data_IF_267442842730
#
_entry.id   IF_267442842730
#
_cell.length_a   1.000
_cell.length_b   1.000
_cell.length_c   1.000
_cell.angle_alpha   90.00
_cell.angle_beta   90.00
_cell.angle_gamma   90.00
#
_symmetry.space_group_name_H-M   'P 1'
#
loop_
_entity.id
_entity.type
_entity.pdbx_description
1 polymer ?
#
# COMPACT_ATOMS: atom_id res chain seq x y z
N UNK A 1 -1.17 -34.09 67.28
CA UNK A 1 -0.94 -34.49 66.32
C UNK A 1 -1.14 -33.62 64.61
N UNK A 2 -0.55 -32.33 64.19
CA UNK A 2 -1.27 -32.23 62.85
C UNK A 2 -0.15 -31.63 62.46
N UNK A 3 1.16 -32.03 61.93
CA UNK A 3 1.98 -31.71 61.20
C UNK A 3 2.47 -33.06 59.96
N UNK A 4 1.99 -32.99 58.48
CA UNK A 4 2.30 -33.72 57.14
C UNK A 4 1.74 -33.76 56.40
N UNK A 5 0.65 -32.33 55.88
CA UNK A 5 0.29 -32.71 54.57
C UNK A 5 0.59 -31.41 54.02
N UNK A 6 1.89 -30.12 53.77
CA UNK A 6 2.05 -29.04 53.01
C UNK A 6 3.13 -29.59 52.59
N UNK A 7 3.82 -30.61 52.65
CA UNK A 7 5.45 -31.00 51.88
C UNK A 7 4.51 -31.79 50.25
N UNK A 8 3.81 -32.60 49.95
CA UNK A 8 3.42 -33.37 48.80
C UNK A 8 2.76 -32.48 47.40
N UNK A 9 2.09 -31.13 48.11
CA UNK A 9 1.33 -29.69 47.19
C UNK A 9 2.83 -29.58 46.47
N UNK A 10 3.84 -28.61 47.22
CA UNK A 10 4.85 -28.18 46.76
C UNK A 10 5.34 -29.26 46.13
N UNK A 11 6.01 -29.93 46.50
CA UNK A 11 7.09 -31.03 45.16
C UNK A 11 6.48 -31.32 44.02
N UNK A 12 4.69 -31.49 43.47
CA UNK A 12 3.98 -31.55 42.55
C UNK A 12 4.48 -30.45 41.60
N UNK A 13 3.92 -29.04 42.14
CA UNK A 13 4.15 -28.00 41.48
C UNK A 13 5.64 -27.31 40.99
N UNK A 14 6.71 -28.23 41.56
CA UNK A 14 7.96 -28.08 41.13
C UNK A 14 7.81 -29.30 40.11
N UNK A 15 7.89 -30.29 40.04
CA UNK A 15 8.46 -31.03 39.09
C UNK A 15 7.56 -30.50 38.09
N UNK A 16 6.15 -30.18 38.27
CA UNK A 16 5.33 -29.62 36.86
C UNK A 16 6.05 -28.42 36.07
N UNK A 17 6.63 -27.45 37.09
CA UNK A 17 7.18 -26.59 36.29
C UNK A 17 8.62 -27.18 35.75
N UNK A 18 9.19 -27.67 36.13
CA UNK A 18 10.85 -28.25 35.68
C UNK A 18 9.91 -29.38 33.82
N UNK A 19 9.04 -29.93 34.17
CA UNK A 19 8.34 -30.91 33.18
C UNK A 19 7.94 -29.22 31.61
N UNK A 20 7.71 -28.30 32.03
CA UNK A 20 6.89 -27.13 31.00
C UNK A 20 8.45 -26.37 30.59
N UNK A 21 9.13 -26.25 32.12
CA UNK A 21 10.40 -25.33 31.04
C UNK A 21 11.70 -26.14 30.38
N UNK A 22 11.42 -28.04 30.42
CA UNK A 22 12.09 -28.90 29.88
C UNK A 22 11.36 -29.06 28.23
N UNK A 23 10.00 -28.60 28.30
CA UNK A 23 9.39 -28.82 27.07
C UNK A 23 9.78 -27.50 25.89
N UNK A 24 10.00 -26.35 26.89
CA UNK A 24 10.21 -24.92 26.41
C UNK A 24 11.37 -25.05 25.53
N UNK A 25 12.59 -25.36 26.56
CA UNK A 25 13.87 -25.52 25.89
C UNK A 25 13.90 -26.24 24.62
N UNK A 26 13.07 -27.43 25.28
CA UNK A 26 13.18 -28.64 23.32
C UNK A 26 12.46 -27.66 22.30
N UNK A 27 11.37 -27.17 22.60
CA UNK A 27 10.94 -25.84 21.07
C UNK A 27 12.35 -25.23 21.27
N UNK A 28 12.88 -24.53 21.72
CA UNK A 28 13.75 -23.29 21.07
C UNK A 28 14.93 -23.85 20.95
N UNK A 29 15.36 -25.14 21.44
CA UNK A 29 16.71 -26.09 20.45
C UNK A 29 16.39 -26.28 18.89
N UNK A 30 15.21 -26.88 18.83
CA UNK A 30 14.37 -27.27 17.18
C UNK A 30 14.00 -25.62 16.50
N UNK A 31 13.72 -24.72 17.40
CA UNK A 31 13.70 -23.37 16.58
C UNK A 31 15.27 -23.09 15.79
N UNK A 32 16.59 -23.20 17.21
CA UNK A 32 17.46 -23.06 16.50
C UNK A 32 18.10 -23.44 15.14
N UNK A 33 17.53 -24.97 15.51
CA UNK A 33 18.80 -26.35 14.29
C UNK A 33 17.49 -25.48 13.06
N UNK A 34 16.26 -24.98 12.98
CA UNK A 34 15.26 -24.59 11.76
C UNK A 34 16.21 -23.23 11.17
N UNK A 35 16.59 -22.50 12.17
CA UNK A 35 17.67 -21.08 11.80
C UNK A 35 18.65 -21.31 11.20
N UNK A 36 19.40 -22.23 11.71
CA UNK A 36 20.71 -22.83 11.85
C UNK A 36 20.76 -23.33 10.11
N UNK A 37 19.60 -24.23 10.48
CA UNK A 37 19.33 -24.39 8.49
C UNK A 37 19.15 -23.23 7.52
N UNK A 38 18.21 -22.14 7.76
CA UNK A 38 18.06 -21.57 6.53
C UNK A 38 19.14 -20.44 6.49
N UNK A 39 20.02 -20.16 7.82
CA UNK A 39 21.11 -19.59 7.42
C UNK A 39 22.56 -20.31 6.44
N UNK A 40 22.15 -21.48 6.26
CA UNK A 40 23.36 -22.32 5.52
C UNK A 40 22.60 -22.37 4.51
N UNK A 41 21.10 -22.54 4.07
CA UNK A 41 20.18 -22.22 2.69
C UNK A 41 20.65 -20.94 2.15
N UNK A 42 20.35 -19.99 2.85
CA UNK A 42 21.11 -18.24 2.29
C UNK A 42 22.12 -18.51 1.99
N UNK A 43 23.56 -19.10 2.77
CA UNK A 43 24.75 -18.80 2.35
C UNK A 43 24.64 -19.75 1.03
N UNK A 44 24.36 -20.83 0.70
CA UNK A 44 24.25 -21.51 -0.17
C UNK A 44 23.99 -20.80 -1.61
N UNK A 45 22.62 -20.02 -1.63
CA UNK A 45 22.11 -19.43 -2.83
C UNK A 45 22.51 -18.59 -3.05
N UNK A 46 23.66 -17.45 -2.20
CA UNK A 46 24.78 -16.27 -1.95
C UNK A 46 26.06 -17.04 -2.86
N UNK A 47 26.35 -17.95 -3.02
CA UNK A 47 27.51 -18.74 -3.68
C UNK A 47 27.04 -19.08 -4.90
N UNK A 48 26.04 -19.68 -5.21
CA UNK A 48 25.27 -19.49 -6.37
C UNK A 48 25.43 -18.38 -7.41
N UNK A 49 24.97 -17.42 -6.64
CA UNK A 49 24.61 -16.13 -7.60
C UNK A 49 26.36 -15.12 -8.16
N UNK A 50 27.15 -15.83 -7.49
CA UNK A 50 28.78 -14.86 -7.77
C UNK A 50 29.93 -15.85 -8.44
N UNK A 51 29.07 -16.67 -8.99
CA UNK A 51 29.87 -17.23 -9.86
C UNK A 51 29.98 -17.16 -11.26
N UNK A 52 29.17 -16.63 -11.95
CA UNK A 52 28.99 -15.82 -13.47
C UNK A 52 29.64 -14.77 -13.49
N UNK A 53 30.79 -14.04 -13.01
CA UNK A 53 31.37 -13.62 -13.02
C UNK A 53 32.93 -13.42 -12.48
N UNK A 54 33.68 -14.79 -12.82
CA UNK A 54 34.87 -14.99 -12.92
C UNK A 54 35.67 -16.24 -13.31
N UNK A 55 35.44 -15.82 -14.65
CA UNK A 55 36.72 -16.52 -15.68
C UNK A 55 36.96 -15.62 -17.04
N UNK A 56 38.06 -14.64 -17.10
CA UNK A 56 37.75 -14.45 -18.52
C UNK A 56 40.14 -13.98 -17.58
N UNK A 57 40.75 -14.70 -18.53
CA UNK A 57 42.71 -14.16 -18.62
C UNK A 57 42.94 -15.68 -18.64
N UNK A 58 43.30 -15.87 -19.63
CA UNK A 58 44.47 -15.72 -20.53
C UNK A 58 44.11 -15.31 -21.74
N UNK A 59 44.93 -14.22 -22.72
CA UNK A 59 45.28 -14.15 -23.98
C UNK A 59 46.12 -15.00 -24.92
N UNK A 60 45.50 -15.50 -25.61
CA UNK A 60 46.67 -15.55 -27.11
C UNK A 60 45.60 -15.48 -28.38
N UNK A 61 46.09 -14.60 -29.66
CA UNK A 61 45.66 -13.92 -30.78
C UNK A 61 47.02 -14.44 -31.71
N UNK A 62 46.46 -15.79 -32.80
CA UNK A 62 45.85 -14.81 -33.74
C UNK A 62 44.69 -15.77 -35.26
N UNK A 63 43.87 -14.73 -35.97
CA UNK A 63 44.74 -14.91 -37.50
C UNK A 63 43.69 -15.34 -38.66
N UNK A 64 42.71 -14.24 -39.01
CA UNK A 64 42.29 -13.88 -40.12
C UNK A 64 41.67 -15.39 -40.77
N UNK A 65 39.91 -14.97 -40.68
CA UNK A 65 39.13 -14.90 -41.72
C UNK A 65 37.50 -14.81 -41.38
N UNK A 66 36.46 -14.15 -42.15
CA UNK A 66 35.46 -14.16 -42.00
C UNK A 66 34.47 -13.49 -40.75
N UNK A 67 35.22 -11.98 -40.65
CA UNK A 67 34.54 -10.93 -40.27
C UNK A 67 33.40 -10.43 -41.21
N UNK A 68 31.99 -10.49 -41.76
CA UNK A 68 31.49 -9.53 -42.61
C UNK A 68 30.06 -10.32 -41.45
N UNK A 69 29.73 -8.63 -40.87
CA UNK A 69 28.86 -7.74 -40.90
C UNK A 69 27.51 -8.38 -40.66
N UNK A 70 27.19 -9.01 -39.47
CA UNK A 70 25.70 -8.76 -38.98
C UNK A 70 25.03 -7.75 -38.44
N UNK A 71 24.07 -6.95 -38.55
CA UNK A 71 23.76 -5.66 -37.87
C UNK A 71 23.15 -5.77 -36.42
N UNK A 72 22.75 -5.30 -35.90
CA UNK A 72 22.18 -5.05 -34.96
C UNK A 72 20.66 -5.04 -35.36
N UNK A 73 20.09 -5.99 -34.44
CA UNK A 73 18.43 -6.37 -35.25
C UNK A 73 17.40 -4.85 -34.18
N UNK A 74 17.38 -3.63 -34.32
CA UNK A 74 16.59 -3.32 -33.91
C UNK A 74 15.36 -3.51 -33.01
N UNK A 75 15.30 -3.63 -32.01
CA UNK A 75 13.80 -3.67 -31.11
C UNK A 75 12.52 -3.10 -32.11
N UNK A 76 11.57 -3.77 -32.90
CA UNK A 76 10.69 -3.56 -33.14
C UNK A 76 9.82 -2.63 -32.31
N UNK A 77 9.54 -1.48 -32.72
CA UNK A 77 8.45 -0.70 -32.33
C UNK A 77 7.26 -0.79 -32.80
N UNK A 78 6.13 -1.27 -32.09
CA UNK A 78 5.06 -1.30 -32.63
C UNK A 78 4.46 -0.10 -32.25
N UNK A 79 4.49 0.89 -33.39
CA UNK A 79 3.17 1.83 -33.41
C UNK A 79 2.11 1.80 -32.50
N UNK A 80 2.03 2.06 -31.67
CA UNK A 80 0.05 1.86 -31.06
C UNK A 80 0.01 3.43 -31.58
N UNK A 81 -0.68 4.35 -32.25
CA UNK A 81 -1.08 5.22 -32.44
C UNK A 81 -1.08 6.24 -30.87
N UNK A 82 -0.21 6.68 -30.52
CA UNK A 82 -0.23 8.11 -29.11
C UNK A 82 -0.85 8.76 -29.92
N UNK A 83 -2.53 9.38 -29.77
CA UNK A 83 -3.34 10.31 -29.66
C UNK A 83 -2.61 11.45 -28.92
N UNK A 84 -1.66 12.56 -30.10
CA UNK A 84 -1.32 13.48 -29.14
C UNK A 84 -2.57 14.37 -28.48
N UNK A 85 -1.61 15.30 -28.03
CA UNK A 85 -2.12 16.81 -27.54
C UNK A 85 -2.99 16.95 -26.12
N UNK A 86 -1.96 16.72 -25.26
CA UNK A 86 -1.87 17.86 -24.17
C UNK A 86 -0.38 18.67 -24.59
N UNK A 87 -0.95 20.26 -24.53
CA UNK A 87 0.13 21.30 -24.74
C UNK A 87 0.15 21.05 -22.98
N UNK A 88 1.40 20.35 -23.01
CA UNK A 88 1.78 20.62 -21.52
C UNK A 88 2.33 22.25 -21.62
N UNK A 89 1.20 23.07 -20.58
CA UNK A 89 1.67 24.28 -20.33
C UNK A 89 3.12 24.34 -19.70
N UNK A 90 4.27 25.48 -20.16
CA UNK A 90 5.48 25.11 -19.78
C UNK A 90 5.51 26.32 -18.67
N UNK A 91 4.91 25.90 -17.52
CA UNK A 91 5.12 26.74 -16.11
C UNK A 91 6.47 26.61 -15.77
N UNK A 92 7.37 28.09 -15.29
CA UNK A 92 8.31 27.59 -14.54
C UNK A 92 8.47 27.49 -13.04
N UNK A 93 8.93 26.89 -12.59
CA UNK A 93 8.86 26.59 -11.12
C UNK A 93 9.91 28.14 -10.43
N UNK A 94 8.48 28.95 -9.22
CA UNK A 94 9.61 29.76 -8.64
C UNK A 94 10.74 29.31 -7.80
N UNK A 95 11.63 30.01 -7.89
CA UNK A 95 13.33 29.63 -6.92
C UNK A 95 12.97 30.65 -5.26
N UNK A 96 13.35 30.73 -4.47
CA UNK A 96 13.24 28.68 -3.88
C UNK A 96 12.40 28.53 -3.71
N UNK A 97 12.06 27.33 -4.46
CA UNK A 97 11.28 25.89 -4.13
C UNK A 97 11.52 25.07 -3.38
N UNK A 98 10.48 24.29 -2.70
CA UNK A 98 10.59 22.69 -1.89
C UNK A 98 10.20 21.56 -2.51
N UNK A 99 11.05 20.45 -2.80
CA UNK A 99 10.59 19.08 -2.92
C UNK A 99 10.47 18.14 -2.18
N UNK A 100 8.91 17.81 -2.07
CA UNK A 100 8.58 16.69 -1.00
C UNK A 100 8.53 15.75 -1.61
N UNK A 101 8.85 14.53 -1.00
CA UNK A 101 8.33 13.01 -1.59
C UNK A 101 7.55 12.59 -0.35
N UNK A 102 6.28 12.56 -1.14
CA UNK A 102 4.99 11.77 -0.69
C UNK A 102 5.04 10.52 -0.95
N UNK A 103 4.72 9.69 0.07
CA UNK A 103 4.64 8.17 -0.01
C UNK A 103 3.19 7.71 0.21
N UNK A 104 1.95 6.84 -0.53
CA UNK A 104 0.94 6.77 -0.32
C UNK A 104 0.94 5.27 -0.25
N UNK A 105 0.34 4.18 0.82
CA UNK A 105 0.45 2.58 1.56
C UNK A 105 -1.00 2.19 1.09
N UNK A 106 -1.21 1.53 0.96
CA UNK A 106 -2.54 0.68 0.63
C UNK A 106 -3.45 0.31 1.30
N UNK A 107 -4.29 0.48 1.57
CA UNK A 107 -5.50 0.69 2.29
C UNK A 107 -6.26 -0.45 3.43
N UNK A 108 -5.99 -1.72 2.95
CA UNK A 108 -5.67 -3.20 3.65
C UNK A 108 -4.61 -3.26 4.33
N UNK A 109 -3.36 -3.58 3.37
CA UNK A 109 -1.93 -4.05 3.31
C UNK A 109 -0.86 -2.44 4.07
N UNK A 110 -1.33 -2.00 5.35
CA UNK A 110 -0.62 -0.52 5.52
C UNK A 110 0.89 -0.89 5.55
N UNK A 111 1.43 -2.21 4.89
CA UNK A 111 3.26 -1.70 4.86
C UNK A 111 3.76 -1.93 3.50
N UNK A 112 2.46 -2.27 2.87
CA UNK A 112 2.88 -1.78 1.07
C UNK A 112 2.47 -0.59 0.70
N UNK A 113 3.39 -0.01 0.18
CA UNK A 113 3.98 1.03 -0.87
C UNK A 113 3.21 0.62 -2.44
N UNK A 114 2.15 2.07 -2.52
CA UNK A 114 1.36 1.39 -3.33
C UNK A 114 2.05 2.55 -4.50
N UNK A 115 2.26 4.41 -4.34
CA UNK A 115 2.48 5.02 -4.97
C UNK A 115 3.59 5.87 -4.47
N UNK A 116 4.59 6.87 -4.90
CA UNK A 116 5.05 7.28 -4.26
C UNK A 116 5.56 8.79 -5.64
N UNK A 117 5.33 10.23 -5.11
CA UNK A 117 5.16 11.24 -5.95
C UNK A 117 6.29 12.13 -5.32
N UNK A 118 6.75 12.98 -6.22
CA UNK A 118 7.40 14.41 -5.62
C UNK A 118 6.30 15.42 -6.47
N UNK A 119 6.42 16.01 -5.09
CA UNK A 119 5.28 17.66 -5.03
C UNK A 119 6.05 18.55 -4.58
N UNK A 120 5.50 19.97 -5.47
CA UNK A 120 6.40 20.98 -4.97
C UNK A 120 5.43 21.88 -3.73
N UNK A 121 6.00 22.82 -2.98
CA UNK A 121 5.59 23.38 -1.70
C UNK A 121 4.69 24.00 -1.92
N UNK A 122 4.71 24.97 -2.91
CA UNK A 122 3.64 25.76 -3.89
C UNK A 122 2.04 24.51 -4.37
N UNK A 123 2.40 23.18 -4.50
CA UNK A 123 0.96 23.02 -4.53
C UNK A 123 0.19 22.66 -3.80
N UNK A 124 -1.13 22.98 -4.22
CA UNK A 124 -2.28 22.33 -2.94
C UNK A 124 -2.77 20.66 -2.88
N UNK A 125 -2.95 20.62 -1.92
CA UNK A 125 -2.98 19.34 -1.57
C UNK A 125 -3.99 18.69 -2.58
N UNK A 126 -5.03 19.16 -2.83
CA UNK A 126 -5.77 18.51 -4.19
C UNK A 126 -4.95 17.90 -5.58
N UNK A 127 -3.91 18.98 -5.93
CA UNK A 127 -3.29 18.36 -6.79
C UNK A 127 -2.51 17.50 -6.63
N UNK A 128 -2.21 16.92 -5.55
CA UNK A 128 -1.47 15.69 -5.15
C UNK A 128 -2.69 14.58 -4.85
N UNK A 129 -3.96 14.67 -4.31
CA UNK A 129 -5.09 13.76 -4.20
C UNK A 129 -5.54 13.46 -5.49
N UNK A 130 -5.79 14.15 -6.66
CA UNK A 130 -6.24 14.00 -8.02
C UNK A 130 -5.35 12.65 -8.77
N UNK A 131 -3.93 13.19 -7.95
CA UNK A 131 -2.88 11.99 -8.89
C UNK A 131 -3.12 11.17 -8.03
N UNK A 132 -3.72 10.43 -6.95
CA UNK A 132 -3.60 9.10 -6.40
C UNK A 132 -4.32 8.41 -6.66
N UNK A 133 -3.68 7.64 -6.92
CA UNK A 133 -4.62 6.13 -7.63
C UNK A 133 -5.23 5.52 -6.74
N UNK A 134 -6.45 5.05 -6.94
CA UNK A 134 -6.89 3.69 -5.71
C UNK A 134 -8.02 3.31 -6.86
N UNK A 135 -7.81 1.51 -6.34
CA UNK A 135 -8.67 0.62 -7.30
C UNK A 135 -10.20 1.01 -6.43
N UNK A 136 -10.56 1.28 -5.30
CA UNK A 136 -12.05 2.42 -4.93
C UNK A 136 -12.50 2.63 -5.52
N UNK A 137 -11.84 4.12 -5.67
CA UNK A 137 -12.09 4.71 -6.59
C UNK A 137 -12.81 4.31 -8.23
N UNK A 138 -11.57 3.81 -8.58
CA UNK A 138 -12.37 3.20 -10.06
C UNK A 138 -13.99 1.90 -9.60
N UNK A 139 -13.43 1.67 -8.82
CA UNK A 139 -15.08 0.55 -8.46
C UNK A 139 -15.86 1.41 -8.17
N UNK A 140 -16.01 2.36 -7.71
CA UNK A 140 -16.96 2.82 -7.46
C UNK A 140 -17.44 3.95 -8.79
N UNK A 141 -16.27 4.18 -9.26
CA UNK A 141 -16.85 5.19 -10.76
C UNK A 141 -17.78 4.27 -11.89
N UNK A 142 -17.15 3.01 -11.79
CA UNK A 142 -18.10 2.01 -12.57
C UNK A 142 -19.39 1.21 -12.37
N UNK A 143 -19.44 1.49 -10.56
CA UNK A 143 -20.68 1.17 -10.58
C UNK A 143 -21.75 2.39 -10.39
N UNK A 144 -21.39 3.55 -10.77
CA UNK A 144 -21.67 5.07 -10.69
C UNK A 144 -22.70 5.17 -9.41
N UNK A 145 -21.37 5.25 -8.30
CA UNK A 145 -21.38 5.03 -6.83
C UNK A 145 -20.25 5.85 -6.07
N UNK A 146 -19.76 6.62 -7.43
CA UNK A 146 -18.73 7.25 -6.79
C UNK A 146 -19.15 8.54 -5.79
N UNK A 147 -18.17 8.67 -4.33
CA UNK A 147 -18.32 9.80 -3.59
C UNK A 147 -16.85 10.65 -3.86
N UNK A 148 -17.33 11.48 -4.37
CA UNK A 148 -16.51 12.98 -4.55
C UNK A 148 -15.65 13.39 -3.22
N UNK A 149 -16.12 12.74 -2.13
CA UNK A 149 -15.27 13.22 -0.70
C UNK A 149 -14.47 12.19 -0.15
N UNK A 150 -13.53 13.39 0.71
CA UNK A 150 -12.07 12.57 0.95
C UNK A 150 -11.61 13.87 1.26
N UNK A 151 -10.63 13.48 3.01
CA UNK A 151 -9.55 14.71 3.41
C UNK A 151 -8.68 13.96 3.57
N UNK A 152 -7.42 14.62 3.60
CA UNK A 152 -5.90 14.69 4.49
C UNK A 152 -6.40 14.86 5.68
N UNK A 153 -5.98 14.20 7.05
CA UNK A 153 -5.99 14.21 8.16
C UNK A 153 -4.32 13.88 8.45
N UNK A 154 -3.82 15.96 8.81
CA UNK A 154 -2.13 15.51 9.27
C UNK A 154 -2.18 16.35 10.33
N UNK A 155 -1.68 15.37 11.25
CA UNK A 155 -1.71 16.31 12.62
C UNK A 155 -3.42 16.30 13.08
N UNK A 156 -3.02 17.37 13.86
CA UNK A 156 -4.43 17.82 13.97
C UNK A 156 -5.53 18.44 13.39
N UNK A 157 -4.82 18.55 12.25
CA UNK A 157 -6.05 19.18 10.89
C UNK A 157 -6.47 18.22 10.05
N UNK A 158 -7.84 18.44 9.48
CA UNK A 158 -8.52 17.45 8.79
C UNK A 158 -8.79 18.59 7.45
N UNK A 159 -7.98 18.50 6.30
CA UNK A 159 -8.41 19.05 5.25
C UNK A 159 -9.37 18.28 4.28
N UNK A 160 -10.44 18.85 4.50
CA UNK A 160 -11.78 18.41 3.28
C UNK A 160 -11.50 18.99 2.22
N UNK A 161 -11.77 17.92 1.40
CA UNK A 161 -11.88 18.25 -0.38
C UNK A 161 -13.11 18.43 -0.02
N UNK A 162 -13.60 19.69 -0.37
CA UNK A 162 -15.21 20.17 -0.80
C UNK A 162 -15.44 21.12 -2.11
N UNK A 163 -14.58 20.56 -2.88
CA UNK A 163 -14.42 21.07 -4.81
C UNK A 163 -15.62 21.29 -5.30
N UNK A 164 -16.18 19.88 -5.07
CA UNK A 164 -17.95 19.55 -5.07
C UNK A 164 -18.71 19.33 -4.44
N UNK A 165 -20.16 20.08 -4.95
CA UNK A 165 -21.11 20.30 -4.64
C UNK A 165 -21.71 19.27 -3.92
N UNK A 166 -21.51 17.80 -4.31
CA UNK A 166 -22.46 16.98 -3.57
C UNK A 166 -21.21 15.90 -2.42
N UNK A 167 -20.02 17.19 -2.29
CA UNK A 167 -18.96 16.30 -1.06
C UNK A 167 -19.84 16.56 0.25
N UNK A 168 -19.62 15.37 0.75
CA UNK A 168 -20.05 15.74 2.15
C UNK A 168 -18.50 15.47 3.15
N UNK A 169 -18.77 16.21 4.27
CA UNK A 169 -18.05 16.72 4.97
C UNK A 169 -17.57 15.50 6.11
N UNK A 170 -16.55 14.05 6.09
CA UNK A 170 -16.53 13.33 7.11
C UNK A 170 -16.22 13.83 8.16
N UNK A 171 -15.56 15.24 8.63
CA UNK A 171 -15.06 15.52 9.76
C UNK A 171 -15.87 15.96 10.65
N UNK A 172 -17.01 16.64 10.47
CA UNK A 172 -18.56 16.76 11.15
C UNK A 172 -18.66 15.61 12.25
N UNK A 173 -19.25 14.09 11.40
CA UNK A 173 -19.28 13.21 12.52
C UNK A 173 -18.44 13.00 13.67
N UNK A 174 -17.21 12.67 12.92
CA UNK A 174 -16.16 12.56 14.33
C UNK A 174 -15.78 14.14 15.27
N UNK A 175 -16.28 15.00 14.89
CA UNK A 175 -16.39 16.61 16.27
C UNK A 175 -17.31 15.77 16.56
N UNK A 176 -18.35 15.58 16.70
CA UNK A 176 -20.06 15.39 17.09
C UNK A 176 -19.30 13.97 18.28
N UNK A 177 -18.63 13.06 17.47
CA UNK A 177 -18.33 11.65 18.41
C UNK A 177 -17.72 12.24 19.51
N UNK A 178 -17.02 13.25 18.92
CA UNK A 178 -15.91 13.82 20.17
C UNK A 178 -16.06 14.50 21.36
N UNK A 179 -17.76 15.26 20.86
CA UNK A 179 -17.98 16.25 21.96
C UNK A 179 -18.83 15.40 22.68
N UNK A 180 -20.04 14.74 22.11
CA UNK A 180 -20.57 13.69 22.84
C UNK A 180 -20.17 12.34 23.55
N UNK A 181 -19.03 11.78 23.02
CA UNK A 181 -18.46 11.21 23.92
C UNK A 181 -17.29 11.06 24.30
N UNK A 182 -16.97 12.35 25.34
CA UNK A 182 -15.30 12.63 25.51
C UNK A 182 -14.52 12.01 26.59
N UNK A 183 -15.20 11.37 27.66
CA UNK A 183 -14.59 10.55 28.27
C UNK A 183 -14.23 9.11 27.74
N UNK A 184 -15.06 8.33 26.29
CA UNK A 184 -14.39 7.60 25.82
C UNK A 184 -13.23 7.55 24.92
N UNK A 185 -13.50 9.02 24.37
CA UNK A 185 -12.35 9.53 23.47
C UNK A 185 -10.98 9.48 24.13
N UNK A 186 -11.12 10.08 25.32
CA UNK A 186 -10.08 9.86 25.85
C UNK A 186 -9.09 8.64 26.69
N UNK A 187 -9.87 7.81 27.21
CA UNK A 187 -9.58 6.02 26.51
C UNK A 187 -9.20 6.06 25.72
N UNK A 188 -9.76 6.13 24.65
CA UNK A 188 -9.26 5.50 23.75
C UNK A 188 -7.76 6.18 23.03
N UNK A 189 -7.35 7.36 23.15
CA UNK A 189 -6.18 8.51 23.06
C UNK A 189 -5.28 7.92 23.90
N UNK A 190 -5.62 7.85 25.20
CA UNK A 190 -4.96 7.13 26.47
C UNK A 190 -4.31 5.62 25.44
N UNK A 191 -5.24 4.80 25.50
CA UNK A 191 -4.38 3.65 24.46
C UNK A 191 -3.56 3.84 23.41
N UNK A 192 -4.16 4.76 22.28
CA UNK A 192 -3.01 4.79 21.41
C UNK A 192 -1.70 4.95 22.22
N UNK A 193 -1.59 6.54 22.52
CA UNK A 193 -0.58 6.78 23.24
C UNK A 193 0.48 6.00 23.94
N UNK A 194 -0.11 5.58 24.96
CA UNK A 194 0.10 4.17 25.58
C UNK A 194 1.08 2.83 24.97
N UNK A 195 0.30 2.75 23.98
CA UNK A 195 0.12 1.21 23.37
C UNK A 195 -0.42 0.73 23.92
N UNK A 196 -0.43 -0.78 23.32
CA UNK A 196 -1.93 -1.82 24.18
C UNK A 196 -0.84 -2.68 24.54
N UNK A 197 0.35 -2.95 24.97
CA UNK A 197 1.50 -3.47 25.30
C UNK A 197 1.62 -2.67 26.65
N UNK A 198 1.48 -1.39 27.34
CA UNK A 198 2.23 -0.95 27.99
C UNK A 198 0.35 -0.76 29.52
N UNK A 199 -0.25 -0.65 29.47
CA UNK A 199 -1.52 -0.90 30.38
C UNK A 199 -0.91 -1.89 31.30
N UNK A 200 0.03 -2.60 31.21
CA UNK A 200 -0.37 -3.84 32.32
C UNK A 200 1.16 -3.40 32.76
N UNK A 201 2.12 -2.48 32.82
CA UNK A 201 3.20 -2.14 32.95
C UNK A 201 3.18 -0.94 34.22
N UNK A 202 2.02 -0.07 33.81
CA UNK A 202 1.83 1.32 34.20
C UNK A 202 0.92 1.29 35.80
N UNK A 203 0.33 -0.09 35.85
CA UNK A 203 0.15 -0.94 37.26
C UNK A 203 1.05 -0.35 38.42
N UNK A 204 2.27 -0.47 37.74
CA UNK A 204 3.46 -0.47 38.63
C UNK A 204 4.11 0.72 38.92
N UNK A 205 4.08 1.86 37.86
CA UNK A 205 5.02 3.02 37.64
C UNK A 205 4.72 4.10 38.04
N UNK A 206 3.07 4.33 38.12
CA UNK A 206 2.44 5.43 38.85
C UNK A 206 1.86 6.48 37.57
N UNK A 207 1.41 7.31 37.85
CA UNK A 207 0.32 8.00 36.77
C UNK A 207 1.38 9.49 36.02
N UNK A 208 1.23 8.90 34.83
CA UNK A 208 1.70 10.38 33.93
C UNK A 208 -0.03 11.01 33.44
N UNK A 209 -0.45 12.30 34.39
CA UNK A 209 -1.16 13.26 33.73
C UNK A 209 -1.81 12.86 32.32
N UNK A 210 -2.90 12.74 31.88
CA UNK A 210 -3.57 12.55 30.84
C UNK A 210 -3.68 13.75 30.02
N UNK A 211 -2.35 13.86 28.96
CA UNK A 211 -2.63 14.69 28.16
C UNK A 211 -3.82 14.90 27.59
N UNK A 212 -4.31 16.22 27.30
CA UNK A 212 -5.21 16.83 26.38
C UNK A 212 -5.71 16.21 25.11
N UNK A 213 -6.70 16.29 24.83
CA UNK A 213 -7.00 15.63 23.40
C UNK A 213 -6.61 16.20 22.78
N UNK A 214 -6.42 16.00 21.57
CA UNK A 214 -5.63 16.80 20.37
C UNK A 214 -7.00 17.76 19.65
N UNK A 215 -6.54 19.14 19.83
CA UNK A 215 -7.59 20.06 19.12
C UNK A 215 -7.92 19.94 17.57
N UNK A 216 -8.29 18.69 16.98
CA UNK A 216 -8.36 18.96 16.02
C UNK A 216 -9.41 20.25 14.96
N UNK A 217 -8.71 20.53 13.72
CA UNK A 217 -9.37 21.41 13.30
C UNK A 217 -10.00 21.12 11.55
N UNK A 218 -10.61 21.70 11.02
CA UNK A 218 -10.96 21.68 9.40
C UNK A 218 -10.98 22.92 8.69
N UNK A 219 -9.89 22.63 7.63
CA UNK A 219 -9.15 23.48 6.55
C UNK A 219 -9.55 22.81 5.14
N UNK A 220 -10.17 23.81 4.24
CA UNK A 220 -10.42 23.59 2.66
C UNK A 220 -9.14 22.70 1.73
N UNK A 221 -9.34 21.50 1.68
CA UNK A 221 -7.78 21.15 0.92
C UNK A 221 -7.63 22.01 -0.39
N UNK A 222 -8.99 22.26 -1.21
CA UNK A 222 -8.35 23.08 -2.42
C UNK A 222 -7.60 24.39 -2.26
N UNK A 223 -7.83 25.35 -0.86
CA UNK A 223 -7.12 26.49 -0.70
C UNK A 223 -6.05 26.21 0.43
N UNK A 224 -4.99 24.97 -0.16
CA UNK A 224 -4.24 24.52 1.53
C UNK A 224 -3.19 24.20 0.96
N UNK A 225 -1.73 24.84 0.46
CA UNK A 225 -0.21 24.52 -0.01
C UNK A 225 0.32 23.03 0.62
N UNK A 226 1.41 22.50 0.19
CA UNK A 226 2.10 21.75 0.89
C UNK A 226 3.22 23.15 1.58
N UNK A 227 3.51 23.78 1.54
CA UNK A 227 4.38 24.73 1.89
C UNK A 227 3.41 25.51 3.28
N UNK A 228 1.94 25.40 3.51
CA UNK A 228 1.29 26.11 4.88
C UNK A 228 1.36 25.03 5.56
N UNK A 229 1.37 24.11 5.40
CA UNK A 229 1.80 22.33 6.16
C UNK A 229 2.07 22.36 7.56
N UNK A 230 1.86 21.70 8.72
CA UNK A 230 2.60 21.77 9.57
C UNK A 230 2.59 19.56 9.84
N UNK A 231 3.83 19.03 9.78
CA UNK A 231 4.61 18.23 9.78
C UNK A 231 5.53 17.38 10.54
N UNK A 232 5.35 16.62 10.06
CA UNK A 232 6.78 15.22 11.14
C UNK A 232 7.51 15.04 9.91
N UNK A 233 8.54 14.77 9.44
CA UNK A 233 8.98 13.81 8.18
C UNK A 233 9.12 12.51 8.83
N UNK A 234 8.84 11.91 8.02
CA UNK A 234 8.57 10.02 8.67
C UNK A 234 7.33 9.94 9.15
N UNK A 235 6.54 10.73 9.35
CA UNK A 235 5.46 10.47 10.09
C UNK A 235 4.11 9.71 9.37
N UNK A 236 3.59 8.89 9.51
CA UNK A 236 2.12 8.49 9.33
C UNK A 236 0.93 9.26 9.21
N UNK A 237 0.72 9.52 8.71
CA UNK A 237 -0.74 10.38 7.94
C UNK A 237 -1.78 9.68 7.18
N UNK A 238 -2.87 10.46 7.26
CA UNK A 238 -3.98 9.46 6.93
C UNK A 238 -5.01 9.79 5.49
N UNK A 239 -4.98 9.38 4.61
CA UNK A 239 -5.53 9.90 3.54
C UNK A 239 -7.02 8.75 3.29
N UNK A 240 -8.12 9.84 3.58
CA UNK A 240 -9.43 8.81 3.46
C UNK A 240 -10.57 9.11 2.27
N UNK A 241 -10.88 8.74 1.56
CA UNK A 241 -11.51 8.47 0.58
C UNK A 241 -12.82 7.47 -0.05
N UNK A 242 -13.99 7.87 -0.14
CA UNK A 242 -14.94 6.69 -0.95
C UNK A 242 -15.57 6.56 0.51
N UNK A 243 -15.54 6.91 1.44
CA UNK A 243 -16.74 6.38 2.61
C UNK A 243 -15.16 6.20 3.78
N UNK A 244 -14.77 5.11 3.58
CA UNK A 244 -14.05 4.01 4.59
C UNK A 244 -12.76 3.70 4.17
N UNK A 245 -12.53 4.40 2.55
CA UNK A 245 -10.80 3.69 2.20
C UNK A 245 -9.86 4.50 2.41
N UNK A 246 -9.32 3.86 3.66
CA UNK A 246 -8.25 4.71 3.85
C UNK A 246 -6.46 4.19 4.11
N UNK A 247 -5.90 4.93 3.42
CA UNK A 247 -4.40 5.28 2.92
C UNK A 247 -3.71 6.03 4.16
N UNK A 248 -2.22 5.65 4.34
CA UNK A 248 -1.89 5.84 5.34
C UNK A 248 -0.90 6.49 4.20
N UNK A 249 -0.29 7.95 4.07
CA UNK A 249 0.11 8.25 3.62
C UNK A 249 1.42 9.07 4.41
N UNK A 250 2.81 9.27 4.28
CA UNK A 250 4.31 9.95 4.54
C UNK A 250 4.86 10.66 4.10
N UNK A 251 5.09 11.94 4.62
CA UNK A 251 5.44 12.87 3.77
C UNK A 251 7.38 11.92 3.91
N UNK A 252 7.69 11.69 3.25
CA UNK A 252 9.02 10.45 4.04
C UNK A 252 10.28 11.96 4.39
N UNK A 253 10.51 12.55 2.99
CA UNK A 253 11.60 13.90 2.83
C UNK A 253 11.44 15.26 2.38
N UNK A 254 12.02 16.00 2.35
CA UNK A 254 11.66 17.14 1.85
C UNK A 254 13.58 17.69 1.31
N UNK A 255 13.49 18.17 0.44
CA UNK A 255 14.76 18.91 -0.28
C UNK A 255 14.50 20.17 -0.82
N UNK A 256 15.66 21.07 -1.38
CA UNK A 256 15.12 22.24 -2.29
C UNK A 256 15.60 21.64 -3.74
N UNK A 257 14.87 22.49 -4.54
CA UNK A 257 14.79 21.89 -6.20
C UNK A 257 15.87 22.16 -6.41
N UNK A 258 16.41 21.16 -7.49
CA UNK A 258 18.22 21.18 -8.02
C UNK A 258 17.60 21.45 -9.21
N UNK A 259 18.98 22.22 -9.99
CA UNK A 259 18.56 22.83 -11.54
C UNK A 259 18.25 21.60 -12.65
N UNK A 260 18.70 20.37 -11.99
CA UNK A 260 18.62 19.25 -13.10
C UNK A 260 17.41 18.71 -12.90
N UNK A 261 16.51 18.96 -11.73
CA UNK A 261 14.61 18.79 -11.47
C UNK A 261 14.40 19.56 -12.67
N UNK A 262 12.79 18.73 -12.91
CA UNK A 262 11.63 19.08 -14.02
C UNK A 262 11.81 20.23 -13.66
N UNK A 263 11.65 21.27 -14.29
CA UNK A 263 11.61 22.82 -13.77
C UNK A 263 10.21 22.89 -14.71
N UNK A 264 9.00 22.42 -14.86
CA UNK A 264 8.08 22.74 -14.99
C UNK A 264 7.17 22.35 -13.89
N UNK A 265 6.55 23.33 -13.46
CA UNK A 265 5.29 22.86 -12.05
C UNK A 265 4.25 22.44 -12.86
N UNK A 266 4.10 22.06 -14.05
CA UNK A 266 2.43 21.66 -14.62
C UNK A 266 3.21 19.72 -14.47
N UNK A 267 4.21 19.66 -14.69
CA UNK A 267 4.53 18.14 -14.67
C UNK A 267 4.69 17.67 -13.31
N UNK A 268 4.37 18.53 -11.91
CA UNK A 268 4.16 18.18 -10.88
C UNK A 268 2.34 17.70 -10.29
N UNK A 269 2.29 16.80 -9.65
CA UNK A 269 3.36 15.74 -8.63
C UNK A 269 3.79 14.94 -9.77
N UNK A 270 4.68 14.34 -9.73
CA UNK A 270 5.46 13.54 -10.73
C UNK A 270 5.45 12.56 -9.50
N UNK A 271 4.64 10.84 -10.48
CA UNK A 271 4.97 10.05 -9.78
C UNK A 271 5.74 9.26 -10.17
N UNK A 272 7.18 8.81 -8.98
CA UNK A 272 8.35 8.22 -9.31
C UNK A 272 7.76 6.84 -8.90
N UNK A 273 6.77 6.32 -8.49
CA UNK A 273 7.07 4.89 -7.52
C UNK A 273 5.29 5.07 -8.22
N UNK A 274 5.04 3.72 -8.57
CA UNK A 274 3.89 3.04 -8.78
C UNK A 274 4.03 1.13 -8.50
N UNK A 275 3.37 0.85 -7.73
CA UNK A 275 2.71 -0.43 -7.54
C UNK A 275 2.37 -1.17 -8.76
N UNK A 276 3.11 -1.95 -9.16
CA UNK A 276 1.78 -2.53 -11.27
C UNK A 276 1.28 -3.38 -10.17
N UNK A 277 -0.81 -3.11 -10.49
CA UNK A 277 -1.44 -4.19 -10.32
C UNK A 277 -0.88 -5.91 -10.61
N UNK A 278 -1.61 -6.95 -10.26
CA UNK A 278 -1.25 -7.90 -10.42
C UNK A 278 -2.64 -8.62 -11.74
N UNK A 279 -2.41 -8.50 -12.64
CA UNK A 279 -3.73 -8.62 -13.43
C UNK A 279 -3.26 -10.29 -13.89
N UNK A 280 -4.87 -10.28 -13.45
CA UNK A 280 -5.78 -11.89 -14.21
C UNK A 280 -5.13 -12.56 -14.93
N UNK A 281 -4.80 -13.43 -16.02
CA UNK A 281 -5.35 -13.93 -17.33
C UNK A 281 -6.19 -14.73 -17.11
N UNK A 282 -6.77 -14.86 -18.81
CA UNK A 282 -8.34 -15.58 -18.40
C UNK A 282 -7.92 -17.00 -18.23
N UNK A 283 -9.00 -17.64 -17.21
CA UNK A 283 -8.59 -19.26 -17.19
C UNK A 283 -8.50 -20.02 -18.71
N UNK A 284 -9.42 -19.25 -19.29
CA UNK A 284 -9.93 -20.67 -20.76
C UNK A 284 -8.26 -19.84 -21.59
N UNK A 285 -8.05 -18.99 -21.94
CA UNK A 285 -6.68 -19.17 -23.18
C UNK A 285 -5.77 -18.64 -22.64
N UNK A 286 -5.55 -18.39 -21.31
CA UNK A 286 -4.39 -17.91 -20.74
C UNK A 286 -3.38 -16.78 -21.19
N UNK A 287 -4.42 -16.33 -22.38
CA UNK A 287 -3.12 -15.12 -23.22
C UNK A 287 -4.00 -14.27 -22.86
N UNK A 288 -5.02 -13.65 -23.07
CA UNK A 288 -5.55 -11.93 -22.63
C UNK A 288 -5.89 -11.75 -21.38
N UNK A 289 -5.59 -10.53 -20.87
CA UNK A 289 -6.33 -9.93 -19.41
C UNK A 289 -7.39 -10.77 -19.21
N UNK A 290 -7.90 -10.69 -18.15
CA UNK A 290 -9.30 -11.23 -17.48
C UNK A 290 -10.03 -9.68 -17.50
N UNK A 291 -11.14 -9.64 -17.96
CA UNK A 291 -12.53 -8.43 -17.44
C UNK A 291 -13.78 -9.05 -16.52
N UNK A 292 -13.52 -10.05 -16.60
CA UNK A 292 -14.96 -10.66 -16.20
C UNK A 292 -14.61 -11.60 -15.31
N UNK A 293 -15.24 -11.75 -14.37
CA UNK A 293 -15.17 -12.65 -12.99
C UNK A 293 -16.43 -13.41 -13.21
N UNK A 294 -16.79 -15.13 -13.58
CA UNK A 294 -18.19 -15.73 -12.59
C UNK A 294 -17.62 -16.47 -11.68
N UNK A 295 -19.07 -16.44 -11.02
CA UNK A 295 -19.55 -17.62 -9.71
C UNK A 295 -20.47 -18.25 -9.79
N UNK A 296 -20.52 -19.58 -9.51
CA UNK A 296 -21.28 -20.43 -9.75
C UNK A 296 -21.37 -21.01 -11.37
N UNK A 297 -20.47 -21.15 -11.80
CA UNK A 297 -20.85 -21.05 -13.43
C UNK A 297 -20.14 -22.47 -13.61
N UNK A 298 -21.27 -22.83 -13.84
CA UNK A 298 -21.45 -24.75 -14.44
C UNK A 298 -20.58 -25.03 -15.72
N UNK A 299 -20.34 -23.68 -16.67
CA UNK A 299 -19.50 -24.30 -17.61
C UNK A 299 -18.23 -24.13 -17.59
N UNK A 300 -17.85 -23.00 -16.24
CA UNK A 300 -16.43 -22.76 -15.76
C UNK A 300 -15.86 -23.82 -15.45
N UNK A 301 -14.41 -23.92 -15.98
CA UNK A 301 -13.77 -25.05 -15.25
C UNK A 301 -13.21 -24.86 -13.68
N UNK A 302 -13.08 -23.61 -13.34
CA UNK A 302 -13.13 -22.97 -12.06
C UNK A 302 -14.18 -22.68 -11.40
N UNK A 303 -14.14 -22.25 -9.96
CA UNK A 303 -15.16 -21.26 -9.57
C UNK A 303 -14.10 -20.85 -8.23
N UNK A 304 -14.44 -19.19 -8.39
CA UNK A 304 -14.65 -18.29 -9.63
C UNK A 304 -13.82 -18.15 -10.75
N UNK A 305 -14.42 -18.15 -12.09
CA UNK A 305 -13.53 -18.48 -12.79
C UNK A 305 -13.16 -16.73 -13.65
N UNK A 306 -12.30 -16.58 -14.14
CA UNK A 306 -11.54 -15.39 -14.57
C UNK A 306 -11.82 -15.47 -16.32
N UNK A 307 -12.36 -14.39 -17.23
CA UNK A 307 -13.07 -14.46 -18.61
C UNK A 307 -11.99 -13.00 -19.04
N UNK A 308 -11.50 -12.93 -20.35
CA UNK A 308 -11.41 -12.24 -20.81
C UNK A 308 -12.89 -12.16 -21.67
N UNK A 309 -13.38 -10.62 -22.32
CA UNK A 309 -14.28 -10.70 -23.06
C UNK A 309 -14.87 -11.58 -24.14
N UNK A 310 -13.94 -11.71 -24.88
CA UNK A 310 -13.88 -12.41 -25.87
C UNK A 310 -14.27 -14.04 -25.42
N UNK A 311 -13.86 -14.72 -24.89
CA UNK A 311 -13.88 -15.99 -24.13
C UNK A 311 -14.84 -16.25 -23.35
N UNK A 312 -15.58 -15.08 -22.61
CA UNK A 312 -16.81 -14.65 -22.12
C UNK A 312 -17.72 -15.08 -23.01
N UNK A 313 -17.88 -14.04 -24.60
CA UNK A 313 -18.76 -13.88 -25.04
C UNK A 313 -19.17 -15.61 -25.68
N UNK A 314 -17.82 -16.02 -26.28
CA UNK A 314 -17.85 -17.20 -26.99
C UNK A 314 -18.50 -18.52 -25.89
N UNK A 315 -18.80 -18.55 -24.59
CA UNK A 315 -19.40 -19.45 -23.67
C UNK A 315 -20.39 -18.79 -23.43
N UNK A 316 -21.07 -17.86 -23.28
CA UNK A 316 -22.25 -17.25 -23.02
C UNK A 316 -23.18 -16.30 -23.68
N UNK A 317 -22.57 -16.19 -24.82
CA UNK A 317 -23.18 -15.80 -25.82
C UNK A 317 -23.77 -16.53 -26.74
N UNK A 318 -25.12 -17.11 -26.85
CA UNK A 318 -26.18 -18.08 -27.63
C UNK A 318 -26.84 -17.11 -28.85
N UNK A 319 -27.03 -17.32 -29.95
CA UNK A 319 -28.07 -16.58 -30.50
C UNK A 319 -29.33 -16.79 -29.93
N UNK A 320 -29.98 -17.70 -29.85
CA UNK A 320 -30.99 -18.43 -28.82
C UNK A 320 -30.53 -18.20 -27.45
N UNK A 321 -31.43 -17.00 -26.73
CA UNK A 321 -31.16 -16.86 -25.38
C UNK A 321 -30.44 -17.48 -24.54
N UNK A 322 -30.06 -16.48 -23.38
CA UNK A 322 -29.39 -17.42 -22.29
C UNK A 322 -29.87 -18.67 -21.49
N UNK A 323 -28.79 -19.67 -22.31
CA UNK A 323 -28.99 -21.09 -22.45
C UNK A 323 -29.27 -21.43 -20.47
N UNK A 324 -28.76 -20.74 -19.26
CA UNK A 324 -29.00 -21.08 -18.23
C UNK A 324 -28.52 -19.44 -17.45
N UNK A 325 -29.30 -19.46 -16.64
CA UNK A 325 -29.15 -17.68 -16.10
C UNK A 325 -28.61 -18.00 -14.70
N UNK A 326 -28.12 -19.03 -13.85
CA UNK A 326 -28.14 -19.14 -12.46
C UNK A 326 -26.60 -19.34 -12.44
N UNK A 327 -26.04 -17.98 -12.83
CA UNK A 327 -24.60 -17.73 -12.26
C UNK A 327 -24.20 -16.15 -12.00
N UNK A 328 -23.64 -15.49 -11.37
CA UNK A 328 -23.17 -14.55 -10.88
C UNK A 328 -22.08 -13.79 -12.14
N UNK A 329 -21.99 -12.97 -12.66
CA UNK A 329 -20.97 -12.15 -13.41
C UNK A 329 -20.60 -10.95 -12.91
N UNK A 330 -19.38 -10.55 -12.67
CA UNK A 330 -19.00 -9.17 -11.97
C UNK A 330 -17.64 -8.96 -13.19
N UNK A 331 -17.89 -7.33 -13.36
CA UNK A 331 -16.61 -6.94 -14.08
C UNK A 331 -15.16 -7.58 -12.93
N UNK A 332 -14.21 -7.70 -13.87
CA UNK A 332 -13.01 -7.71 -12.82
C UNK A 332 -11.96 -6.70 -12.72
N UNK A 333 -11.97 -5.84 -11.57
CA UNK A 333 -10.67 -4.76 -11.77
C UNK A 333 -9.93 -5.31 -11.11
N UNK A 334 -8.17 -5.02 -11.42
CA UNK A 334 -7.37 -5.34 -11.53
C UNK A 334 -7.12 -4.47 -10.22
N UNK A 335 -6.18 -4.79 -8.97
CA UNK A 335 -5.33 -4.84 -7.87
C UNK A 335 -3.91 -4.57 -7.93
#
# INVERSE_FOLDING_TARGET
MEKKKGSKKQKKRKANKHLVENTYFKRVEQLAKIKQKQDDDKATARLHSLNAVSKNNDCAIPSSDKIERMKSLRSMNSSGKVKTLEVEEHIPVSYPEVVLCVEVYHNKRRWSKIQEFLVLGHQTLTELKDKIYCLTDQVMQKAGKHDPSGYFLIEDIFFNDLRDPSAIDYSGPIFDWLRNSRDDALKKWESIITGELQQKQRAILGNVTPSKLPNFKTVDMHKTRFCDLRFQLGAGYLYCHQGDCKHTMVIRDMRLIHPEDVNNRAAYPIIIFQLKPRVQKCHVCKISRATKVTVDDKWARENPCYFCDYCFSLLHSSDESPLYAQFSVYDYVHD
#
